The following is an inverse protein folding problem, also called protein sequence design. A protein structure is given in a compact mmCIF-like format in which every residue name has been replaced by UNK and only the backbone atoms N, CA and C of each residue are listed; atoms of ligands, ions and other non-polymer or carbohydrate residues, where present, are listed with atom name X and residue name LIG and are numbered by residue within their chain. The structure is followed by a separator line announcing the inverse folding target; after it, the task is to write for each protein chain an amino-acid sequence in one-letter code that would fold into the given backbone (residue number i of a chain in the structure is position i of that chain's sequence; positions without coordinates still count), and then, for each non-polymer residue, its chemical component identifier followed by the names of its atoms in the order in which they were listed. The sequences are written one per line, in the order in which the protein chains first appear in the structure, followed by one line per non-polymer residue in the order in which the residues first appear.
data_IF_390987463527
#
_entry.id   IF_390987463527
#
_cell.length_a   1.000
_cell.length_b   1.000
_cell.length_c   1.000
_cell.angle_alpha   90.00
_cell.angle_beta   90.00
_cell.angle_gamma   90.00
#
_symmetry.space_group_name_H-M   'P 1'
#
loop_
_entity.id
_entity.type
_entity.pdbx_description
1 polymer ?
#
# COMPACT_ATOMS: atom_id res chain seq x y z
N UNK A 1 12.10 26.62 1.96
CA UNK A 1 11.95 26.24 0.85
C UNK A 1 10.45 25.29 0.27
N UNK A 2 9.76 25.15 -0.40
CA UNK A 2 8.62 24.45 -0.43
C UNK A 2 8.60 22.75 -0.80
N UNK A 3 8.01 21.74 -0.90
CA UNK A 3 8.29 20.70 -1.57
C UNK A 3 6.88 20.04 -1.70
N UNK A 4 6.42 19.20 -2.51
CA UNK A 4 5.07 18.40 -2.50
C UNK A 4 5.62 17.01 -2.96
N UNK A 5 5.15 16.04 -2.11
CA UNK A 5 5.20 14.26 -2.57
C UNK A 5 3.35 13.53 -2.58
N UNK A 6 2.90 13.49 -3.32
CA UNK A 6 2.13 12.64 -3.59
C UNK A 6 2.08 11.23 -2.54
N UNK A 7 0.81 10.80 -2.08
CA UNK A 7 0.72 9.89 -1.16
C UNK A 7 -0.63 9.38 -1.00
N UNK A 8 -0.83 8.26 -0.18
CA UNK A 8 -2.23 7.85 -0.26
C UNK A 8 -2.60 7.88 0.67
N UNK A 9 -4.35 7.78 1.62
CA UNK A 9 -4.96 7.26 2.75
C UNK A 9 -5.78 6.51 2.10
N UNK A 10 -6.47 5.34 2.92
CA UNK A 10 -6.95 4.26 2.65
C UNK A 10 -8.39 4.45 3.50
N UNK A 11 -9.37 4.75 2.59
CA UNK A 11 -10.86 4.79 3.14
C UNK A 11 -11.74 3.40 2.46
N UNK A 12 -12.04 2.47 3.57
CA UNK A 12 -12.05 0.91 3.15
C UNK A 12 -11.29 0.47 1.92
N UNK A 13 -11.75 0.23 0.87
CA UNK A 13 -10.86 -0.03 0.43
C UNK A 13 -10.69 0.54 -1.26
N UNK A 14 -10.56 1.99 -1.43
CA UNK A 14 -10.20 2.76 -1.91
C UNK A 14 -8.92 3.92 -1.20
N UNK A 15 -8.48 3.88 -2.31
CA UNK A 15 -6.97 5.25 -2.01
C UNK A 15 -7.94 6.37 -2.39
N UNK A 16 -7.00 7.58 -1.46
CA UNK A 16 -7.68 8.29 -1.87
C UNK A 16 -5.89 9.34 -1.84
N UNK A 17 -6.15 10.33 -2.29
CA UNK A 17 -5.04 11.45 -2.68
C UNK A 17 -4.49 12.18 -1.92
N UNK A 18 -3.55 11.83 -1.27
CA UNK A 18 -2.81 12.90 0.02
C UNK A 18 -1.45 13.09 -0.54
N UNK A 19 -1.51 15.04 -0.09
CA UNK A 19 -0.49 15.41 -0.48
C UNK A 19 0.28 15.87 0.46
N UNK A 20 1.83 15.50 0.94
CA UNK A 20 2.69 15.74 1.66
C UNK A 20 3.34 16.97 1.67
N UNK A 21 3.37 18.06 1.67
CA UNK A 21 3.70 19.16 1.50
C UNK A 21 4.79 19.29 2.62
N UNK A 22 5.76 20.00 2.09
CA UNK A 22 6.96 20.26 3.16
C UNK A 22 7.55 21.68 3.24
N UNK A 23 7.64 22.67 4.04
CA UNK A 23 8.33 23.89 3.98
C UNK A 23 9.69 24.18 5.18
N UNK A 24 10.77 24.35 4.37
CA UNK A 24 12.04 24.28 5.43
C UNK A 24 12.11 26.36 4.84
N UNK A 25 12.42 26.99 6.19
CA UNK A 25 12.24 28.01 6.38
C UNK A 25 13.86 28.20 7.37
N UNK A 26 13.96 29.56 7.46
CA UNK A 26 15.60 30.20 8.33
C UNK A 26 14.46 30.46 9.74
N UNK A 27 15.41 30.25 10.62
CA UNK A 27 14.75 30.89 11.86
C UNK A 27 15.29 29.73 12.98
N UNK A 28 14.28 29.88 14.07
CA UNK A 28 14.30 28.88 15.40
C UNK A 28 14.05 27.27 15.06
N UNK A 29 14.65 26.24 14.97
CA UNK A 29 15.26 25.33 14.53
C UNK A 29 13.73 24.68 15.34
N UNK A 30 12.82 24.51 14.61
CA UNK A 30 11.63 23.35 14.88
C UNK A 30 10.97 22.59 13.93
N UNK A 31 9.97 21.73 14.09
CA UNK A 31 8.96 20.75 13.74
C UNK A 31 7.95 21.10 14.04
N UNK A 32 7.21 21.09 12.52
CA UNK A 32 5.35 21.06 13.15
C UNK A 32 4.30 20.59 11.98
N UNK A 33 3.92 19.86 12.57
CA UNK A 33 2.92 19.05 11.20
C UNK A 33 1.00 19.85 11.59
N UNK A 34 0.82 19.65 10.30
CA UNK A 34 -0.36 20.34 9.79
C UNK A 34 -1.40 19.62 9.24
N UNK A 35 -2.47 19.26 10.08
CA UNK A 35 -3.41 18.54 9.19
C UNK A 35 -4.41 17.99 10.07
N UNK A 36 -5.43 17.09 9.81
CA UNK A 36 -6.42 16.19 10.99
C UNK A 36 -5.46 14.63 10.51
N UNK A 37 -4.80 14.39 11.46
CA UNK A 37 -3.81 13.61 12.15
C UNK A 37 -3.88 12.73 12.68
N UNK A 38 -4.32 11.48 13.53
CA UNK A 38 -3.70 10.65 14.12
C UNK A 38 -2.49 11.18 14.70
N UNK A 39 -2.49 10.30 16.57
CA UNK A 39 -1.30 10.38 17.29
C UNK A 39 0.01 9.82 16.55
N UNK A 40 -0.49 8.60 15.73
CA UNK A 40 0.69 7.82 15.06
C UNK A 40 1.23 8.84 13.73
N UNK A 41 0.21 9.31 13.17
CA UNK A 41 0.69 10.07 12.31
C UNK A 41 1.98 11.38 13.05
N UNK A 42 1.57 12.12 14.15
CA UNK A 42 2.10 12.78 14.85
C UNK A 42 3.46 12.70 15.00
N UNK A 43 4.00 11.38 15.63
CA UNK A 43 5.17 10.66 16.26
C UNK A 43 5.94 10.29 14.72
N UNK A 44 5.36 10.66 12.74
CA UNK A 44 6.48 10.66 12.19
C UNK A 44 7.76 11.24 12.49
N UNK A 45 7.26 12.49 12.94
CA UNK A 45 8.44 13.74 12.91
C UNK A 45 9.68 13.05 13.84
N UNK A 46 9.82 12.13 14.65
CA UNK A 46 10.18 11.57 15.50
C UNK A 46 11.28 10.40 15.11
N UNK A 47 10.79 9.56 14.08
CA UNK A 47 10.79 8.68 13.00
C UNK A 47 11.71 8.97 11.93
N UNK A 48 11.50 10.01 11.50
CA UNK A 48 12.11 10.47 10.18
C UNK A 48 13.11 10.80 10.49
N UNK A 49 12.99 12.21 11.69
CA UNK A 49 14.57 12.82 12.05
C UNK A 49 15.33 11.90 12.55
N UNK A 50 14.98 10.67 12.86
CA UNK A 50 16.35 9.75 13.25
C UNK A 50 16.31 8.87 12.77
N UNK A 51 15.47 8.19 11.59
CA UNK A 51 16.31 7.52 10.27
C UNK A 51 16.92 8.50 9.35
N UNK A 52 17.00 9.82 9.78
CA UNK A 52 17.64 10.88 8.59
C UNK A 52 19.20 10.43 9.53
N UNK A 53 19.22 10.74 10.64
CA UNK A 53 20.56 10.74 11.29
C UNK A 53 21.01 9.39 11.33
N UNK A 54 20.41 7.87 11.51
CA UNK A 54 21.10 6.90 11.33
C UNK A 54 21.65 6.38 9.77
N UNK A 55 20.74 7.26 9.16
CA UNK A 55 21.13 7.09 7.49
C UNK A 55 22.01 7.72 6.90
N UNK A 56 22.93 8.44 7.94
CA UNK A 56 23.67 9.34 7.54
C UNK A 56 23.88 11.00 6.95
N UNK A 57 22.44 11.23 7.49
CA UNK A 57 21.50 12.07 6.36
C UNK A 57 21.91 13.51 7.55
N UNK A 58 22.81 14.49 7.78
CA UNK A 58 22.29 15.79 8.11
C UNK A 58 21.87 16.67 7.44
N UNK A 59 21.25 17.42 8.36
CA UNK A 59 20.71 18.22 8.12
C UNK A 59 20.90 19.70 9.01
N UNK A 60 20.54 20.87 8.25
CA UNK A 60 21.05 21.87 9.25
C UNK A 60 19.40 22.12 9.79
N UNK A 61 20.02 22.97 11.03
CA UNK A 61 18.91 23.26 11.91
C UNK A 61 18.35 24.11 11.61
N UNK A 62 16.75 23.97 10.70
CA UNK A 62 16.09 25.27 10.21
C UNK A 62 14.87 24.98 10.58
N UNK A 63 13.51 25.45 10.59
CA UNK A 63 11.85 25.39 10.47
C UNK A 63 11.71 24.29 9.59
N UNK A 64 11.61 23.35 10.17
CA UNK A 64 10.11 22.21 9.21
C UNK A 64 8.82 22.58 9.16
N UNK A 65 8.16 22.68 8.70
CA UNK A 65 6.57 22.69 8.77
C UNK A 65 6.56 21.87 7.54
N UNK A 66 5.59 20.40 7.98
CA UNK A 66 4.86 19.33 7.40
C UNK A 66 2.97 19.63 7.12
N UNK A 67 2.56 19.84 5.80
CA UNK A 67 1.42 19.58 5.77
C UNK A 67 0.96 18.60 5.32
N UNK A 68 -0.20 18.23 5.75
CA UNK A 68 -0.68 16.44 4.85
C UNK A 68 -2.37 17.17 4.39
N UNK A 69 -2.46 17.27 3.21
CA UNK A 69 -2.99 17.79 2.49
C UNK A 69 -3.93 16.91 1.34
N UNK A 70 -5.50 16.88 1.44
CA UNK A 70 -6.40 18.01 2.39
C UNK A 70 -6.80 17.46 3.53
N UNK A 71 -7.45 18.95 4.32
CA UNK A 71 -7.55 18.64 5.43
C UNK A 71 -8.36 17.68 6.20
N UNK A 72 -9.69 17.87 5.21
CA UNK A 72 -10.77 17.01 5.36
C UNK A 72 -10.86 15.26 5.94
N UNK A 73 -9.83 14.75 5.30
CA UNK A 73 -9.84 13.67 5.13
C UNK A 73 -8.71 13.40 6.11
N UNK A 74 -9.12 12.30 7.61
CA UNK A 74 -8.30 11.55 8.28
C UNK A 74 -7.35 11.28 8.13
N UNK A 75 -5.88 11.20 8.72
CA UNK A 75 -5.01 10.69 8.28
C UNK A 75 -4.40 9.40 9.60
N UNK A 76 -4.49 8.44 9.27
CA UNK A 76 -3.97 7.27 10.53
C UNK A 76 -2.85 6.79 10.17
N UNK A 77 -1.90 6.15 10.69
CA UNK A 77 -1.41 5.58 10.22
C UNK A 77 0.12 5.41 9.93
N UNK A 78 1.02 4.83 9.90
CA UNK A 78 2.90 5.52 9.47
C UNK A 78 2.77 5.36 8.36
N UNK A 79 1.99 5.27 7.49
CA UNK A 79 2.51 4.65 5.64
C UNK A 79 3.16 6.29 5.28
N UNK A 80 2.55 7.25 5.54
CA UNK A 80 3.27 8.80 5.39
C UNK A 80 5.05 8.95 5.75
N UNK A 81 5.62 8.32 6.47
CA UNK A 81 6.79 8.58 7.09
C UNK A 81 7.77 8.87 5.86
N UNK A 82 7.75 7.76 4.82
CA UNK A 82 8.65 7.72 3.75
C UNK A 82 8.27 9.39 2.56
N UNK A 83 6.90 9.19 2.43
CA UNK A 83 6.92 10.34 1.92
C UNK A 83 6.94 11.80 2.45
N UNK A 84 6.66 11.95 3.82
CA UNK A 84 7.17 12.79 4.93
C UNK A 84 8.96 13.47 4.25
N UNK A 85 9.56 11.76 4.59
CA UNK A 85 10.89 12.17 4.46
C UNK A 85 11.67 12.68 2.92
N UNK A 86 10.23 12.17 2.47
CA UNK A 86 11.37 12.75 0.82
C UNK A 86 10.92 14.47 0.45
N UNK A 87 9.45 14.60 0.78
CA UNK A 87 9.38 15.93 1.12
C UNK A 87 10.38 17.12 1.38
N UNK A 88 10.79 16.66 3.05
CA UNK A 88 12.01 17.12 3.28
C UNK A 88 13.12 17.30 3.10
N UNK A 89 13.59 16.30 2.24
CA UNK A 89 15.01 16.33 1.90
C UNK A 89 14.96 17.39 0.26
N UNK A 90 13.44 16.88 -0.04
CA UNK A 90 13.16 17.88 -1.66
C UNK A 90 13.07 19.63 -0.90
N UNK A 91 13.13 19.57 0.03
CA UNK A 91 12.52 20.95 0.48
C UNK A 91 14.00 21.43 1.02
N UNK A 92 15.04 20.70 1.54
CA UNK A 92 16.42 20.98 2.01
C UNK A 92 17.49 21.09 0.83
N UNK A 93 16.63 21.00 -0.74
CA UNK A 93 17.13 20.13 -1.45
C UNK A 93 18.63 19.58 -1.59
N UNK A 94 18.25 18.96 -1.41
CA UNK A 94 19.10 17.11 -1.05
C UNK A 94 18.38 16.43 -2.04
N UNK A 95 17.17 16.67 -2.43
CA UNK A 95 16.22 15.96 -3.67
C UNK A 95 15.52 16.33 -4.38
N UNK A 96 16.02 16.61 -5.92
CA UNK A 96 15.38 17.16 -6.86
C UNK A 96 14.25 17.24 -7.01
N UNK A 97 13.25 18.23 -6.85
CA UNK A 97 11.42 18.11 -6.70
C UNK A 97 11.34 17.24 -7.86
N UNK A 98 12.00 17.07 -9.47
CA UNK A 98 11.41 16.70 -10.81
C UNK A 98 11.53 15.43 -10.58
N UNK A 99 12.27 14.53 -9.65
CA UNK A 99 12.39 13.00 -9.67
C UNK A 99 11.07 12.61 -8.70
N UNK A 100 10.58 13.60 -8.16
CA UNK A 100 8.79 13.29 -7.63
C UNK A 100 7.74 13.54 -8.21
N UNK A 101 7.76 14.03 -9.55
CA UNK A 101 6.64 14.45 -11.12
C UNK A 101 6.46 12.98 -10.89
N UNK A 102 4.67 12.35 -10.68
CA UNK A 102 4.78 11.54 -11.36
C UNK A 102 4.86 10.13 -10.48
N UNK A 103 5.15 10.58 -9.39
CA UNK A 103 5.40 9.20 -8.27
C UNK A 103 4.41 9.10 -7.04
N UNK A 104 3.87 8.35 -6.76
CA UNK A 104 3.62 7.91 -5.50
C UNK A 104 4.22 7.31 -4.80
N UNK A 105 4.10 7.82 -3.77
CA UNK A 105 5.22 7.20 -2.41
C UNK A 105 4.52 6.90 -1.46
N UNK A 106 4.96 5.24 -0.44
CA UNK A 106 3.89 5.21 1.00
C UNK A 106 4.87 4.13 1.27
N UNK A 107 5.30 4.50 2.55
CA UNK A 107 5.76 3.53 3.74
C UNK A 107 6.44 3.96 4.79
N UNK A 108 6.19 3.09 5.92
CA UNK A 108 7.20 3.34 7.34
C UNK A 108 8.45 3.42 7.00
N UNK A 109 8.80 4.10 8.06
CA UNK A 109 9.92 4.45 8.48
C UNK A 109 10.65 3.33 9.55
N UNK A 110 11.24 2.99 9.59
CA UNK A 110 12.27 2.15 11.07
C UNK A 110 13.32 3.53 11.31
N UNK A 111 13.68 3.41 12.80
CA UNK A 111 14.47 4.56 13.54
C UNK A 111 15.87 4.53 12.69
N UNK A 112 16.19 3.10 12.33
CA UNK A 112 17.81 2.39 11.58
C UNK A 112 17.55 3.18 10.19
N UNK A 113 16.22 4.05 9.86
CA UNK A 113 16.10 4.29 8.18
C UNK A 113 15.73 2.59 7.44
N UNK A 114 15.26 1.71 7.96
CA UNK A 114 14.56 0.34 7.30
C UNK A 114 12.93 0.70 6.78
N UNK A 115 12.71 0.72 5.39
CA UNK A 115 11.16 0.74 4.94
C UNK A 115 10.58 -0.63 5.37
N UNK A 116 9.57 -0.72 6.37
CA UNK A 116 8.63 -1.29 6.85
C UNK A 116 7.16 -1.39 5.83
N UNK A 117 6.81 -2.76 5.65
CA UNK A 117 5.76 -3.21 5.24
C UNK A 117 4.61 -1.84 5.49
N UNK A 118 3.02 -1.94 4.69
CA UNK A 118 2.49 -1.00 5.02
C UNK A 118 1.05 -1.90 4.48
N UNK A 119 -0.22 -1.50 5.03
CA UNK A 119 -1.56 -2.29 4.83
C UNK A 119 -2.41 -1.24 3.71
N UNK A 120 -2.69 -1.55 2.83
CA UNK A 120 -3.73 -1.24 1.57
C UNK A 120 -2.55 -0.56 0.59
N UNK A 121 -1.59 -1.99 0.78
CA UNK A 121 -0.77 -1.10 -0.76
C UNK A 121 -1.45 -1.19 -2.18
N UNK A 122 -2.17 -2.51 -2.42
CA UNK A 122 -3.33 -2.70 -3.71
C UNK A 122 -3.70 -1.54 -3.83
N UNK A 123 -4.91 -0.45 -3.17
CA UNK A 123 -5.69 0.47 -3.16
C UNK A 123 -4.95 1.36 -3.22
N UNK A 124 -3.68 1.68 -2.96
CA UNK A 124 -2.57 3.13 -3.18
C UNK A 124 -2.06 2.72 -4.74
N UNK A 125 -1.59 1.37 -4.87
CA UNK A 125 -1.36 1.45 -6.54
C UNK A 125 -1.97 1.81 -7.65
N UNK A 126 -3.53 1.07 -7.25
CA UNK A 126 -5.06 1.30 -7.73
C UNK A 126 -4.90 3.26 -8.22
N UNK A 127 -4.69 4.09 -7.19
CA UNK A 127 -5.00 5.49 -6.79
C UNK A 127 -3.75 5.77 -7.56
N UNK A 128 -2.70 5.37 -7.44
CA UNK A 128 -1.33 6.17 -8.38
C UNK A 128 -1.52 5.82 -9.82
N UNK A 129 -2.32 4.63 -10.34
CA UNK A 129 -2.38 4.76 -11.49
C UNK A 129 -3.35 5.38 -12.21
N UNK A 130 -4.73 5.36 -11.46
CA UNK A 130 -5.65 6.33 -11.97
C UNK A 130 -5.31 7.80 -11.71
N UNK A 131 -4.27 8.30 -10.89
CA UNK A 131 -4.20 9.50 -10.87
C UNK A 131 -2.79 9.80 -11.70
N UNK A 132 -2.30 9.00 -12.52
CA UNK A 132 -1.40 8.91 -13.95
C UNK A 132 -0.36 8.88 -13.10
N UNK A 133 0.14 8.53 -12.24
CA UNK A 133 1.61 8.25 -11.46
C UNK A 133 1.98 7.06 -12.63
N UNK A 134 3.57 7.42 -12.94
CA UNK A 134 4.15 6.48 -13.92
C UNK A 134 4.58 5.31 -12.73
N UNK A 135 5.20 5.75 -11.75
CA UNK A 135 5.97 5.05 -10.53
C UNK A 135 5.15 4.92 -9.22
N UNK A 136 5.46 4.02 -8.77
CA UNK A 136 4.79 3.60 -7.16
C UNK A 136 5.97 3.22 -6.58
N UNK A 137 6.43 4.10 -5.29
CA UNK A 137 7.65 4.05 -4.39
C UNK A 137 6.87 2.93 -2.96
N UNK A 138 7.41 1.60 -2.98
CA UNK A 138 6.29 0.73 -1.95
C UNK A 138 7.47 -0.11 -1.07
N UNK A 139 6.94 -0.08 -0.08
CA UNK A 139 8.37 -1.46 1.05
C UNK A 139 8.23 -2.32 0.07
N UNK A 140 9.75 -3.03 -0.04
CA UNK A 140 9.77 -4.36 -1.11
C UNK A 140 9.00 -5.46 -0.50
N UNK A 141 8.35 -5.83 0.80
CA UNK A 141 7.57 -6.69 1.06
C UNK A 141 5.93 -6.19 0.65
N UNK A 142 5.89 -5.21 0.24
CA UNK A 142 4.13 -5.28 -0.61
C UNK A 142 4.58 -5.11 -1.58
N UNK A 143 5.81 -4.98 -2.52
CA UNK A 143 6.40 -5.05 -4.35
C UNK A 143 5.20 -6.04 -4.72
N UNK A 144 4.98 -6.86 -4.28
CA UNK A 144 4.68 -8.11 -5.23
C UNK A 144 3.51 -7.67 -5.43
N UNK A 145 2.53 -7.27 -4.64
CA UNK A 145 1.05 -7.02 -4.36
C UNK A 145 0.94 -5.58 -4.92
N UNK A 146 1.90 -4.52 -5.34
CA UNK A 146 1.94 -3.56 -6.03
C UNK A 146 1.84 -4.14 -7.87
N UNK A 147 2.90 -4.97 -8.23
CA UNK A 147 2.99 -5.63 -9.61
C UNK A 147 2.01 -6.45 -9.42
N UNK A 148 0.70 -6.61 -9.00
CA UNK A 148 -0.66 -7.23 -9.40
C UNK A 148 -1.12 -5.97 -9.74
N UNK A 149 -1.44 -4.99 -10.32
CA UNK A 149 -1.93 -3.74 -11.05
C UNK A 149 -0.72 -3.52 -12.43
N UNK A 150 -1.62 -3.63 -13.31
CA UNK A 150 -0.86 -3.48 -14.76
C UNK A 150 -0.60 -1.76 -14.99
N UNK A 151 0.71 -1.21 -15.75
CA UNK A 151 0.52 -0.19 -16.40
C UNK A 151 1.59 0.97 -15.56
N UNK A 152 1.72 0.03 -14.29
CA UNK A 152 2.35 1.60 -13.72
C UNK A 152 4.02 0.50 -13.04
N UNK A 153 5.04 1.18 -13.00
CA UNK A 153 6.64 0.66 -12.52
C UNK A 153 6.30 1.06 -11.04
N UNK A 154 6.00 -0.27 -10.49
CA UNK A 154 6.57 -0.46 -8.97
C UNK A 154 7.71 -0.36 -8.78
N UNK A 155 8.74 0.31 -7.31
CA UNK A 155 9.83 0.14 -7.10
C UNK A 155 9.62 -0.16 -5.90
N UNK A 156 10.00 -1.70 -5.62
CA UNK A 156 9.84 -1.86 -3.77
C UNK A 156 11.25 -1.58 -3.63
N UNK A 157 11.14 -1.28 -1.95
CA UNK A 157 12.61 -0.70 -1.83
C UNK A 157 12.57 -0.75 -0.01
N UNK A 158 13.70 -1.26 0.41
CA UNK A 158 13.88 -1.78 1.97
C UNK A 158 14.70 -0.67 3.04
N UNK A 159 15.13 0.39 2.52
CA UNK A 159 16.10 1.26 2.94
C UNK A 159 15.41 2.59 2.46
N UNK A 160 15.62 3.58 3.43
CA UNK A 160 16.06 5.34 2.91
C UNK A 160 17.03 5.58 1.89
N UNK A 161 17.66 4.87 1.91
CA UNK A 161 19.18 5.36 0.98
C UNK A 161 18.82 4.60 -0.06
N UNK A 162 18.09 3.27 -0.41
CA UNK A 162 17.93 3.26 -1.75
C UNK A 162 16.94 3.64 -2.68
N UNK A 163 15.79 4.29 -1.72
CA UNK A 163 14.74 5.79 -2.69
C UNK A 163 15.53 6.06 -2.87
N UNK A 164 16.58 6.80 -2.04
CA UNK A 164 17.13 8.21 -2.68
C UNK A 164 18.18 7.68 -3.32
N UNK A 165 18.78 6.88 -3.56
CA UNK A 165 19.81 6.29 -4.51
C UNK A 165 18.69 5.88 -5.94
N UNK A 166 17.78 5.08 -6.25
CA UNK A 166 16.43 5.16 -7.05
C UNK A 166 16.51 6.60 -7.42
N UNK A 167 15.92 7.64 -6.73
CA UNK A 167 15.34 8.81 -7.20
C UNK A 167 16.21 9.64 -7.67
N UNK A 168 17.95 9.85 -7.33
CA UNK A 168 18.71 10.01 -8.18
C UNK A 168 19.35 9.16 -9.71
N UNK A 169 19.56 7.96 -9.49
CA UNK A 169 20.11 7.20 -10.61
C UNK A 169 19.26 6.33 -11.56
N UNK A 170 17.81 6.04 -11.21
CA UNK A 170 17.08 5.22 -11.76
C UNK A 170 17.03 3.80 -11.48
N UNK A 171 17.86 3.02 -10.28
CA UNK A 171 18.33 1.89 -10.55
C UNK A 171 18.50 1.96 -8.77
N UNK A 172 18.22 0.42 -8.27
CA UNK A 172 18.69 0.10 -6.85
C UNK A 172 19.61 -1.12 -7.09
N UNK A 173 20.69 -0.52 -6.32
CA UNK A 173 22.26 -1.49 -6.60
C UNK A 173 21.80 -2.88 -6.14
N UNK A 174 21.62 -3.86 -5.86
CA UNK A 174 21.85 -5.75 -6.10
C UNK A 174 20.61 -5.99 -6.01
N UNK A 175 19.73 -5.26 -6.42
CA UNK A 175 18.05 -5.92 -6.93
C UNK A 175 18.30 -6.40 -8.30
N UNK A 176 18.44 -8.18 -8.45
CA UNK A 176 17.95 -8.83 -9.39
C UNK A 176 16.67 -9.09 -9.54
N UNK A 177 16.38 -9.05 -10.66
CA UNK A 177 14.63 -9.08 -10.96
C UNK A 177 14.32 -10.43 -10.58
N UNK A 178 13.79 -10.99 -9.61
CA UNK A 178 13.43 -12.46 -9.19
C UNK A 178 12.27 -12.68 -7.97
N UNK A 179 11.72 -12.68 -8.66
CA UNK A 179 10.33 -13.47 -7.56
C UNK A 179 9.41 -14.13 -8.96
N UNK A 180 9.37 -15.46 -9.25
CA UNK A 180 8.35 -16.15 -9.75
C UNK A 180 8.02 -16.95 -8.36
N UNK A 181 6.88 -16.41 -7.63
CA UNK A 181 6.26 -16.91 -6.79
C UNK A 181 5.33 -17.96 -7.18
N UNK A 182 5.72 -19.05 -6.48
CA UNK A 182 4.82 -20.16 -6.69
C UNK A 182 3.75 -19.98 -6.11
N UNK A 183 2.73 -19.76 -6.45
CA UNK A 183 1.01 -19.57 -5.90
C UNK A 183 1.17 -21.51 -5.25
N UNK A 184 0.98 -21.32 -4.01
CA UNK A 184 0.49 -22.54 -3.41
C UNK A 184 -0.47 -22.84 -4.12
N UNK A 185 -0.84 -23.60 -4.66
CA UNK A 185 -2.23 -24.39 -4.92
C UNK A 185 -2.71 -24.76 -3.66
N UNK A 186 -3.55 -24.03 -3.24
CA UNK A 186 -4.77 -24.53 -2.16
C UNK A 186 -5.23 -25.77 -2.50
N UNK A 187 -5.46 -27.03 -2.18
CA UNK A 187 -6.16 -27.60 -2.83
C UNK A 187 -8.07 -27.51 -2.41
N UNK A 188 -8.74 -26.86 -3.48
CA UNK A 188 -10.07 -26.85 -3.02
C UNK A 188 -10.82 -27.87 -3.23
N UNK A 189 -11.60 -28.88 -2.25
CA UNK A 189 -12.20 -29.68 -2.48
C UNK A 189 -12.85 -29.97 -3.52
N UNK A 190 -13.00 -30.96 -4.46
CA UNK A 190 -14.12 -30.93 -6.01
C UNK A 190 -15.79 -31.04 -5.32
N UNK A 191 -16.52 -30.26 -5.99
CA UNK A 191 -17.71 -30.05 -5.50
C UNK A 191 -18.61 -31.59 -5.81
N UNK A 192 -18.03 -32.53 -6.91
CA UNK A 192 -17.88 -33.74 -7.00
C UNK A 192 -18.11 -34.64 -5.43
N UNK A 193 -17.37 -34.41 -4.87
CA UNK A 193 -17.06 -35.53 -3.46
C UNK A 193 -18.48 -35.05 -2.72
N UNK A 194 -19.22 -34.41 -2.80
CA UNK A 194 -20.37 -34.27 -1.96
C UNK A 194 -21.53 -35.08 -2.66
N UNK A 195 -21.56 -35.98 -1.45
CA UNK A 195 -22.78 -37.05 -1.75
C UNK A 195 -24.01 -36.99 -1.55
N UNK A 196 -25.06 -37.22 -1.96
CA UNK A 196 -26.45 -37.27 -1.59
C UNK A 196 -26.88 -35.41 -1.78
N UNK A 197 -27.95 -35.11 -0.93
CA UNK A 197 -28.23 -33.79 -0.83
C UNK A 197 -28.27 -33.11 -2.41
N UNK A 198 -29.17 -33.33 -2.92
CA UNK A 198 -29.46 -33.37 -4.68
C UNK A 198 -29.79 -31.70 -4.29
N UNK A 199 -30.61 -31.54 -4.11
CA UNK A 199 -31.69 -30.41 -3.55
C UNK A 199 -30.39 -29.13 -3.15
N UNK A 200 -29.49 -29.09 -2.22
CA UNK A 200 -28.32 -28.28 -1.54
C UNK A 200 -27.29 -28.31 -2.66
N UNK A 201 -27.06 -29.61 -3.82
CA UNK A 201 -26.19 -29.15 -4.39
C UNK A 201 -26.58 -28.01 -5.61
N UNK A 202 -28.13 -28.61 -5.84
CA UNK A 202 -28.61 -27.70 -7.25
C UNK A 202 -28.83 -25.99 -6.72
N UNK A 203 -28.87 -25.89 -5.43
CA UNK A 203 -29.30 -24.72 -4.98
C UNK A 203 -27.84 -23.99 -4.83
N UNK A 204 -27.16 -24.82 -4.62
CA UNK A 204 -25.57 -24.04 -4.66
C UNK A 204 -25.09 -23.27 -5.98
N UNK A 205 -24.65 -24.52 -6.80
CA UNK A 205 -24.55 -24.73 -8.74
C UNK A 205 -25.63 -23.00 -8.89
N UNK A 206 -26.79 -23.52 -8.65
CA UNK A 206 -27.61 -21.43 -8.80
C UNK A 206 -27.28 -20.92 -8.38
N UNK A 207 -26.88 -20.58 -6.78
CA UNK A 207 -26.01 -19.35 -6.43
C UNK A 207 -25.29 -19.28 -6.95
N UNK A 208 -23.93 -20.00 -7.48
CA UNK A 208 -22.76 -19.80 -8.13
C UNK A 208 -22.74 -19.12 -9.27
N UNK A 209 -23.45 -19.95 -10.20
CA UNK A 209 -23.63 -19.11 -11.60
C UNK A 209 -24.91 -17.72 -11.79
N UNK A 210 -25.25 -17.92 -10.53
CA UNK A 210 -26.05 -16.18 -10.35
C UNK A 210 -25.57 -15.36 -10.17
N UNK A 211 -24.29 -16.12 -9.08
CA UNK A 211 -23.69 -14.43 -8.14
C UNK A 211 -24.80 -14.33 -6.77
N UNK A 212 -25.41 -15.02 -6.61
CA UNK A 212 -26.59 -14.82 -5.63
C UNK A 212 -25.39 -15.50 -3.88
N UNK A 213 -26.52 -14.80 -3.12
CA UNK A 213 -25.97 -15.12 -1.27
C UNK A 213 -26.56 -16.05 -1.03
N UNK A 214 -25.86 -17.25 -0.27
CA UNK A 214 -26.39 -18.44 -0.09
C UNK A 214 -26.58 -18.91 1.42
N UNK A 215 -27.45 -19.12 2.03
CA UNK A 215 -27.44 -19.76 3.40
C UNK A 215 -27.72 -20.86 3.49
N UNK A 216 -27.10 -21.40 4.41
CA UNK A 216 -27.07 -22.77 4.90
C UNK A 216 -27.59 -22.82 6.12
N UNK A 217 -28.85 -23.85 6.90
CA UNK A 217 -29.12 -23.81 7.74
C UNK A 217 -28.88 -25.11 8.23
N UNK A 218 -29.19 -26.31 9.35
CA UNK A 218 -29.36 -27.74 9.60
C UNK A 218 -28.61 -28.09 10.68
N UNK A 219 -28.81 -28.91 11.54
CA UNK A 219 -27.87 -29.58 12.16
C UNK A 219 -26.47 -29.77 12.63
N UNK A 220 -25.89 -29.69 13.10
CA UNK A 220 -24.10 -30.29 13.28
C UNK A 220 -23.74 -31.69 12.25
N UNK A 221 -22.47 -31.76 11.55
CA UNK A 221 -22.70 -32.57 10.53
C UNK A 221 -23.48 -32.99 9.52
N UNK A 222 -23.64 -32.15 9.03
CA UNK A 222 -25.19 -32.29 7.95
C UNK A 222 -24.28 -31.41 6.54
N UNK A 223 -22.82 -31.69 6.77
CA UNK A 223 -21.94 -32.05 5.63
C UNK A 223 -21.94 -29.64 5.02
N UNK A 224 -22.38 -28.93 5.72
CA UNK A 224 -22.74 -27.29 5.37
C UNK A 224 -20.66 -27.22 5.21
N UNK A 225 -20.40 -27.45 6.33
CA UNK A 225 -19.09 -26.78 6.00
C UNK A 225 -18.14 -27.47 4.80
N UNK A 226 -18.31 -28.67 4.33
CA UNK A 226 -18.10 -29.02 3.26
C UNK A 226 -17.96 -28.51 2.28
N UNK A 227 -19.32 -28.52 2.14
CA UNK A 227 -19.91 -27.62 0.87
C UNK A 227 -19.54 -26.55 0.52
N UNK A 228 -19.48 -25.67 1.38
CA UNK A 228 -19.21 -24.20 1.38
C UNK A 228 -17.44 -24.48 0.99
N UNK A 229 -16.80 -25.46 1.22
CA UNK A 229 -14.77 -25.79 1.32
C UNK A 229 -15.09 -25.85 -0.78
N UNK A 230 -16.13 -26.38 -1.28
CA UNK A 230 -16.30 -26.72 -2.44
C UNK A 230 -16.46 -25.63 -3.27
N UNK A 231 -17.61 -24.73 -2.55
CA UNK A 231 -18.21 -24.19 -3.46
C UNK A 231 -17.07 -22.78 -4.75
N UNK A 232 -15.75 -22.19 -4.10
CA UNK A 232 -15.01 -21.90 -4.77
C UNK A 232 -14.71 -22.54 -6.21
N UNK A 233 -14.49 -23.63 -5.94
CA UNK A 233 -14.02 -24.68 -6.96
C UNK A 233 -15.45 -24.28 -8.09
N UNK A 234 -16.62 -23.96 -8.09
CA UNK A 234 -17.94 -23.98 -8.91
C UNK A 234 -18.17 -22.61 -9.34
N UNK A 235 -17.21 -21.63 -8.38
CA UNK A 235 -17.72 -20.08 -9.21
C UNK A 235 -16.86 -19.87 -10.31
N UNK A 236 -17.76 -18.88 -11.25
CA UNK A 236 -16.85 -18.67 -12.38
C UNK A 236 -16.00 -17.90 -11.98
N UNK A 237 -14.74 -17.88 -12.67
CA UNK A 237 -13.29 -17.50 -13.21
C UNK A 237 -13.60 -15.79 -12.70
N UNK A 238 -13.08 -15.29 -11.23
CA UNK A 238 -13.24 -13.32 -11.42
C UNK A 238 -12.23 -12.72 -12.87
N UNK A 239 -12.73 -11.90 -13.45
CA UNK A 239 -12.16 -10.43 -14.10
C UNK A 239 -10.86 -10.42 -13.60
N UNK A 240 -9.71 -9.46 -13.98
CA UNK A 240 -8.87 -9.05 -13.30
C UNK A 240 -8.92 -8.04 -12.33
N UNK A 241 -10.23 -7.12 -13.28
CA UNK A 241 -10.56 -6.05 -12.03
C UNK A 241 -11.47 -6.58 -10.54
N UNK A 242 -12.47 -7.69 -11.00
CA UNK A 242 -12.79 -8.34 -9.56
C UNK A 242 -11.94 -9.10 -8.91
N UNK A 243 -10.88 -9.82 -9.20
CA UNK A 243 -9.96 -9.97 -8.51
C UNK A 243 -8.96 -8.76 -7.67
N UNK A 244 -8.77 -7.68 -8.61
CA UNK A 244 -8.06 -6.48 -7.41
C UNK A 244 -8.88 -6.46 -6.69
N UNK A 245 -10.32 -5.95 -7.04
CA UNK A 245 -10.95 -5.87 -5.98
C UNK A 245 -11.19 -6.54 -4.47
N UNK A 246 -11.61 -7.95 -4.87
CA UNK A 246 -10.99 -8.86 -3.56
C UNK A 246 -9.68 -9.05 -3.27
N UNK A 247 -8.86 -8.96 -3.71
CA UNK A 247 -7.16 -8.54 -3.37
C UNK A 247 -7.49 -7.29 -2.59
N UNK A 248 -8.18 -6.31 -2.91
CA UNK A 248 -8.10 -4.73 -1.83
C UNK A 248 -8.44 -5.01 -0.83
N UNK A 249 -9.92 -5.91 -0.62
CA UNK A 249 -10.31 -6.38 0.80
C UNK A 249 -8.91 -6.74 1.82
N UNK A 250 -8.08 -7.92 1.16
CA UNK A 250 -7.31 -8.17 2.10
C UNK A 250 -5.71 -8.01 2.13
N UNK A 251 -5.36 -6.82 1.71
CA UNK A 251 -4.42 -5.65 1.35
C UNK A 251 -3.70 -5.36 2.91
#
# INVERSE_FOLDING_TARGET
MFSRVLSAAICGIQGLPIFVEADVSEGLPGFSMVGDLSAKVKEAQDRVMTAFRNSGIQLRPKRITVNLSPADIHKDGSSYDLPIALAILAAYQLLPMETLKGVLVAGELGLNGAVKGIKGALPIVQLAKKNGCHTCILPERNRTEGEMVSDIHIVGVSTLKEVLHYLQKGTIPGKIKKDVYNIEETEIPDFADIHGQSAVRRAAEIAAGGRHHFLMMGPPGAGKSLLAKCMPGILPSLTMEESLEVSSIYS
#
